data_IF_171880658473
#
_entry.id   IF_171880658473
#
_cell.length_a   1.000
_cell.length_b   1.000
_cell.length_c   1.000
_cell.angle_alpha   90.00
_cell.angle_beta   90.00
_cell.angle_gamma   90.00
#
_symmetry.space_group_name_H-M   'P 1'
#
loop_
_entity.id
_entity.type
_entity.pdbx_description
1 polymer ?
#
# COMPACT_ATOMS: atom_id res chain seq x y z
N UNK A 1 -11.53 16.92 2.09
CA UNK A 1 -11.25 17.03 0.94
C UNK A 1 -9.60 16.25 0.55
N UNK A 2 -8.95 16.70 1.34
CA UNK A 2 -7.29 16.35 1.58
C UNK A 2 -7.42 14.59 1.58
N UNK A 3 -7.98 13.45 2.58
CA UNK A 3 -8.17 12.43 2.44
C UNK A 3 -8.52 11.47 0.81
N UNK A 4 -9.30 12.63 0.43
CA UNK A 4 -9.53 11.89 -1.03
C UNK A 4 -8.44 12.11 -2.15
N UNK A 5 -7.95 13.15 -1.88
CA UNK A 5 -6.33 13.20 -2.97
C UNK A 5 -5.75 12.98 -2.29
N UNK A 6 -5.34 12.53 -1.21
CA UNK A 6 -3.99 11.17 -0.49
C UNK A 6 -4.39 9.68 -1.36
N UNK A 7 -5.92 9.52 -0.93
CA UNK A 7 -6.06 8.11 -1.20
C UNK A 7 -6.14 7.77 -3.08
N UNK A 8 -6.50 8.94 -3.87
CA UNK A 8 -5.99 8.55 -5.66
C UNK A 8 -4.59 9.01 -5.64
N UNK A 9 -3.77 9.85 -4.96
CA UNK A 9 -2.16 10.13 -5.39
C UNK A 9 -2.10 8.45 -4.78
N UNK A 10 -2.02 7.92 -3.37
CA UNK A 10 -1.27 6.47 -3.00
C UNK A 10 -1.75 5.33 -4.27
N UNK A 11 -3.20 5.39 -4.85
CA UNK A 11 -3.44 4.40 -5.75
C UNK A 11 -2.69 4.71 -7.24
N UNK A 12 -2.64 5.91 -7.68
CA UNK A 12 -1.58 6.52 -9.01
C UNK A 12 -0.04 5.86 -8.57
N UNK A 13 0.56 6.14 -7.61
CA UNK A 13 1.94 5.99 -7.20
C UNK A 13 2.32 4.58 -7.20
N UNK A 14 1.16 3.63 -6.41
CA UNK A 14 1.62 2.23 -6.59
C UNK A 14 1.30 1.62 -8.00
N UNK A 15 0.13 2.26 -9.23
CA UNK A 15 -0.09 1.73 -10.47
C UNK A 15 1.26 1.90 -11.00
N UNK A 16 1.94 3.29 -11.15
CA UNK A 16 3.17 3.39 -11.33
C UNK A 16 4.20 2.59 -11.08
N UNK A 17 4.12 2.13 -9.71
CA UNK A 17 5.50 1.44 -9.48
C UNK A 17 5.44 0.05 -10.12
N UNK A 18 4.14 -0.78 -10.18
CA UNK A 18 4.02 -1.56 -11.02
C UNK A 18 4.06 -1.37 -12.28
N UNK A 19 3.59 -0.71 -12.84
CA UNK A 19 4.05 -0.25 -14.62
C UNK A 19 4.98 -0.39 -14.37
N UNK A 20 6.50 0.10 -14.05
CA UNK A 20 7.69 0.07 -13.94
C UNK A 20 8.35 -0.86 -13.72
N UNK A 21 7.89 -1.58 -12.67
CA UNK A 21 8.58 -2.69 -12.66
C UNK A 21 8.97 -2.77 -11.21
N UNK A 22 8.71 -1.81 -10.54
CA UNK A 22 10.25 -1.23 -9.02
C UNK A 22 9.87 -3.22 -8.86
N UNK A 23 10.85 -2.91 -7.74
CA UNK A 23 10.63 -4.07 -6.26
C UNK A 23 9.24 -3.61 -6.25
N UNK A 24 8.81 -4.41 -5.02
CA UNK A 24 7.31 -5.15 -4.22
C UNK A 24 7.46 -4.33 -3.29
N UNK A 25 8.31 -4.00 -2.49
CA UNK A 25 8.39 -2.90 -1.59
C UNK A 25 7.92 -1.38 -1.92
N UNK A 26 8.36 -0.95 -2.87
CA UNK A 26 8.49 0.43 -3.48
C UNK A 26 6.88 1.21 -3.27
N UNK A 27 6.30 0.30 -3.60
CA UNK A 27 4.88 1.00 -3.51
C UNK A 27 4.47 1.92 -2.27
N UNK A 28 4.74 1.18 -1.12
CA UNK A 28 5.06 1.14 0.58
C UNK A 28 5.99 2.20 0.77
N UNK A 29 7.23 2.76 0.22
CA UNK A 29 7.90 3.75 0.52
C UNK A 29 7.45 5.01 -0.41
N UNK A 30 6.81 4.78 -1.64
CA UNK A 30 5.79 6.21 -2.05
C UNK A 30 4.79 6.12 -1.50
N UNK A 31 3.84 5.49 -0.22
CA UNK A 31 3.05 5.73 0.65
C UNK A 31 3.66 6.43 1.89
N UNK A 32 4.64 6.21 1.72
CA UNK A 32 5.23 7.10 3.00
C UNK A 32 6.01 8.29 2.75
N UNK A 33 6.22 8.55 1.31
CA UNK A 33 6.67 9.64 0.95
C UNK A 33 5.85 10.86 0.70
N UNK A 34 4.02 9.99 0.49
CA UNK A 34 3.00 10.86 0.09
C UNK A 34 2.49 11.28 2.15
N UNK A 35 2.59 10.35 2.33
CA UNK A 35 1.91 10.60 3.90
C UNK A 35 2.70 11.55 4.39
N UNK A 36 4.15 12.03 4.46
CA UNK A 36 4.80 13.40 4.88
C UNK A 36 4.41 14.48 4.35
N UNK A 37 4.03 14.53 3.13
CA UNK A 37 3.55 15.67 2.42
C UNK A 37 2.35 15.77 2.78
N UNK A 38 1.18 15.10 2.53
CA UNK A 38 -0.32 15.28 2.95
C UNK A 38 -0.60 15.48 4.37
N UNK A 39 -1.02 16.38 4.55
CA UNK A 39 -1.77 16.40 5.95
C UNK A 39 -2.55 15.94 6.38
N UNK A 40 -2.57 14.42 6.84
CA UNK A 40 -3.33 13.28 7.01
C UNK A 40 -3.37 13.22 8.25
N UNK A 41 -4.42 12.96 8.83
CA UNK A 41 -4.95 12.56 10.31
C UNK A 41 -4.27 10.77 10.07
N UNK A 42 -3.14 10.66 11.56
CA UNK A 42 -2.67 9.50 11.78
C UNK A 42 -3.26 8.49 11.29
N UNK A 43 -4.90 7.79 11.76
CA UNK A 43 -5.30 6.76 11.50
C UNK A 43 -5.84 6.91 10.05
N UNK A 44 -6.23 7.57 9.63
CA UNK A 44 -6.42 7.98 8.12
C UNK A 44 -4.92 7.29 6.90
N UNK A 45 -4.30 7.80 7.45
CA UNK A 45 -2.98 7.22 7.05
C UNK A 45 -2.89 6.38 6.45
N UNK A 46 -3.23 5.44 7.39
CA UNK A 46 -2.85 3.68 7.39
C UNK A 46 -4.03 3.01 6.35
N UNK A 47 -5.18 3.61 6.76
CA UNK A 47 -6.38 2.81 6.04
C UNK A 47 -6.34 3.28 4.58
N UNK A 48 -5.82 5.02 4.33
CA UNK A 48 -6.60 4.85 3.01
C UNK A 48 -5.49 4.17 2.37
N UNK A 49 -4.36 4.57 2.48
CA UNK A 49 -2.86 3.35 2.12
C UNK A 49 -3.66 2.12 2.26
N UNK A 50 -3.91 1.46 3.06
CA UNK A 50 -3.99 0.05 2.69
C UNK A 50 -4.92 0.01 2.03
N UNK A 51 -6.19 0.43 2.19
CA UNK A 51 -7.38 0.25 0.38
C UNK A 51 -6.91 0.38 -0.66
N UNK A 52 -5.38 1.48 -0.96
CA UNK A 52 -5.83 1.49 -1.55
C UNK A 52 -4.52 0.64 -2.88
N UNK A 53 -3.66 0.28 -1.26
CA UNK A 53 -2.87 -0.84 -1.70
C UNK A 53 -3.53 -2.22 -2.42
N UNK A 54 -4.60 -2.86 -0.98
CA UNK A 54 -5.31 -3.54 -1.27
C UNK A 54 -6.52 -3.79 -2.80
N UNK A 55 -6.65 -2.12 -3.33
CA UNK A 55 -7.24 -2.22 -4.37
C UNK A 55 -6.77 -2.44 -5.54
N UNK A 56 -5.12 -1.92 -5.65
CA UNK A 56 -4.84 -1.86 -6.73
C UNK A 56 -3.84 -3.42 -7.05
N UNK A 57 -3.13 -3.89 -5.91
CA UNK A 57 -2.38 -5.06 -5.84
C UNK A 57 -3.99 -6.12 -6.38
N UNK A 58 -5.28 -5.86 -5.37
CA UNK A 58 -6.20 -7.54 -5.68
C UNK A 58 -6.20 -7.18 -7.23
N UNK A 59 -6.49 -5.92 -8.16
CA UNK A 59 -7.33 -6.31 -9.05
C UNK A 59 -5.97 -6.24 -10.21
N UNK A 60 -5.01 -6.34 -9.57
CA UNK A 60 -3.89 -6.52 -10.89
C UNK A 60 -3.29 -8.24 -10.84
N UNK A 61 -3.40 -8.72 -8.94
CA UNK A 61 -3.28 -9.95 -8.88
C UNK A 61 -4.69 -10.48 -9.62
N UNK A 62 -5.13 -10.39 -9.46
CA UNK A 62 -7.08 -11.17 -9.94
C UNK A 62 -6.90 -11.18 -11.13
N UNK A 63 -5.94 -9.96 -12.50
CA UNK A 63 -5.88 -9.86 -13.79
C UNK A 63 -5.01 -10.93 -13.93
N UNK A 64 -3.57 -11.24 -13.04
CA UNK A 64 -2.75 -12.28 -13.42
C UNK A 64 -3.48 -13.43 -13.46
N UNK A 65 -4.34 -14.08 -12.52
CA UNK A 65 -5.27 -15.02 -12.60
C UNK A 65 -6.48 -15.45 -13.57
N UNK A 66 -7.09 -14.44 -13.96
CA UNK A 66 -8.06 -14.67 -15.13
C UNK A 66 -7.04 -15.11 -16.29
N UNK A 67 -5.73 -14.13 -16.30
CA UNK A 67 -4.93 -14.31 -18.05
C UNK A 67 -4.41 -15.56 -17.95
N UNK A 68 -3.98 -15.95 -16.55
CA UNK A 68 -3.52 -17.19 -16.56
C UNK A 68 -4.02 -18.48 -16.52
N UNK A 69 -5.72 -18.54 -16.81
CA UNK A 69 -6.63 -19.47 -16.19
C UNK A 69 -6.74 -20.25 -15.23
N UNK A 70 -6.05 -19.50 -14.03
CA UNK A 70 -5.55 -20.02 -12.63
C UNK A 70 -4.48 -20.64 -12.85
N UNK A 71 -3.64 -21.11 -13.87
CA UNK A 71 -2.71 -21.96 -13.49
C UNK A 71 -1.36 -21.85 -12.93
N UNK A 72 -0.86 -20.85 -13.06
CA UNK A 72 0.00 -20.23 -12.05
C UNK A 72 -0.38 -20.31 -10.59
N UNK A 73 -1.44 -19.68 -10.48
CA UNK A 73 -1.67 -19.59 -9.19
C UNK A 73 -2.16 -20.46 -8.00
N UNK A 74 -2.92 -21.61 -8.71
CA UNK A 74 -3.42 -22.64 -8.31
C UNK A 74 -1.84 -23.46 -7.53
N UNK A 75 -0.88 -23.54 -8.96
CA UNK A 75 0.29 -24.21 -8.72
C UNK A 75 1.05 -23.40 -7.38
N UNK A 76 0.74 -22.09 -7.28
CA UNK A 76 1.78 -21.82 -6.06
C UNK A 76 0.50 -21.73 -5.09
N UNK A 77 -0.86 -22.00 -4.84
CA UNK A 77 -1.43 -22.17 -4.11
C UNK A 77 -1.37 -23.61 -3.10
N UNK A 78 -0.92 -24.81 -4.14
CA UNK A 78 -0.51 -25.50 -3.68
C UNK A 78 0.87 -26.14 -3.11
N UNK A 79 1.81 -25.29 -3.47
CA UNK A 79 3.48 -25.22 -2.68
C UNK A 79 3.04 -24.34 -1.79
N UNK A 80 2.29 -23.32 -1.04
CA UNK A 80 2.00 -22.52 0.04
C UNK A 80 0.86 -23.30 0.59
N UNK A 81 0.28 -24.42 0.35
CA UNK A 81 -0.63 -25.24 1.53
C UNK A 81 -2.03 -24.06 1.02
N UNK A 82 -2.02 -23.51 0.75
CA UNK A 82 -3.39 -22.62 0.19
C UNK A 82 -4.86 -23.25 0.25
N UNK A 83 -4.64 -24.01 -0.68
CA UNK A 83 -5.91 -24.89 -1.24
C UNK A 83 -6.11 -24.88 -2.48
N UNK A 84 -6.62 -23.36 -3.56
CA UNK A 84 -7.28 -22.65 -4.16
C UNK A 84 -6.09 -21.16 -4.50
N UNK A 85 -5.99 -20.82 -5.61
CA UNK A 85 -5.43 -19.15 -6.42
C UNK A 85 -5.77 -18.74 -5.92
N UNK A 86 -7.45 -18.52 -6.02
CA UNK A 86 -8.19 -17.54 -5.72
C UNK A 86 -7.96 -17.21 -3.84
N UNK A 87 -7.32 -18.01 -3.21
CA UNK A 87 -7.11 -17.90 -1.53
C UNK A 87 -5.69 -17.00 -1.71
N UNK A 88 -4.81 -17.63 -2.59
CA UNK A 88 -3.39 -16.92 -3.08
C UNK A 88 -3.82 -15.60 -3.53
N UNK A 89 -4.16 -15.40 -4.58
CA UNK A 89 -4.48 -13.82 -4.48
C UNK A 89 -4.97 -13.00 -3.63
N UNK A 90 -6.37 -13.37 -2.68
CA UNK A 90 -6.61 -12.38 -1.50
C UNK A 90 -5.46 -12.37 -0.42
N UNK A 91 -4.62 -13.16 -0.08
CA UNK A 91 -3.40 -12.79 0.44
C UNK A 91 -2.48 -11.95 0.01
N UNK A 92 -2.04 -11.91 -1.26
CA UNK A 92 -1.03 -11.00 -1.77
C UNK A 92 -1.85 -9.60 -2.00
N UNK A 93 -3.05 -9.45 -2.41
CA UNK A 93 -3.89 -8.44 -2.21
C UNK A 93 -3.21 -7.69 -0.63
N UNK A 94 -3.46 -8.52 0.35
CA UNK A 94 -3.86 -8.02 1.47
C UNK A 94 -2.33 -7.82 2.04
N UNK A 95 -1.71 -9.07 1.26
CA UNK A 95 0.12 -8.46 1.70
C UNK A 95 0.61 -6.84 0.96
N UNK A 96 -0.35 -6.81 -0.10
CA UNK A 96 0.12 -5.26 -0.65
C UNK A 96 -0.79 -4.06 -0.15
N UNK A 97 -1.80 -3.92 0.48
CA UNK A 97 -2.45 -3.37 1.52
C UNK A 97 -1.52 -3.09 2.97
N UNK A 98 -1.28 -4.62 3.64
CA UNK A 98 -0.17 -4.33 4.76
C UNK A 98 0.84 -3.08 4.42
N UNK A 99 1.78 -3.49 3.14
CA UNK A 99 2.91 -3.16 2.88
C UNK A 99 2.71 -0.75 3.14
N UNK A 100 1.63 -0.77 1.57
CA UNK A 100 1.04 0.20 1.71
C UNK A 100 0.63 1.03 3.16
N UNK A 101 0.16 0.10 3.95
CA UNK A 101 -0.68 0.78 4.90
C UNK A 101 0.96 0.89 6.17
N UNK A 102 1.19 0.53 6.31
CA UNK A 102 2.52 0.67 7.15
C UNK A 102 3.46 1.58 6.82
N UNK A 103 3.50 2.13 6.07
CA UNK A 103 4.12 3.20 4.44
C UNK A 103 3.76 4.16 4.93
N UNK A 104 2.44 4.06 4.63
CA UNK A 104 1.50 5.15 5.00
C UNK A 104 0.94 6.20 6.40
N UNK A 105 1.52 5.11 7.41
CA UNK A 105 1.30 4.77 9.10
C UNK A 105 2.64 5.52 9.32
N UNK A 106 3.75 5.11 8.97
CA UNK A 106 4.79 5.60 9.45
C UNK A 106 5.53 6.91 9.02
N UNK A 107 5.25 7.12 7.52
CA UNK A 107 5.14 8.65 7.07
C UNK A 107 4.07 9.72 7.47
N UNK A 108 3.03 9.53 8.28
CA UNK A 108 2.60 10.28 9.28
C UNK A 108 2.49 10.52 10.24
N UNK A 109 3.54 9.40 11.06
CA UNK A 109 3.67 9.69 12.67
C UNK A 109 5.00 10.04 12.43
N UNK A 110 5.87 9.71 11.43
CA UNK A 110 7.56 11.04 11.51
C UNK A 110 7.30 12.31 11.29
N UNK A 111 6.09 12.70 10.36
CA UNK A 111 5.73 13.69 10.39
C UNK A 111 5.13 14.72 11.66
N UNK A 112 4.07 13.78 12.35
CA UNK A 112 4.05 14.45 13.72
C UNK A 112 4.69 14.20 14.39
N UNK A 113 5.81 13.67 14.56
CA UNK A 113 7.40 13.76 15.36
C UNK A 113 8.19 15.30 15.21
N UNK A 114 8.47 15.39 13.98
CA UNK A 114 9.02 16.50 13.44
C UNK A 114 8.62 17.72 13.58
N UNK A 115 6.68 17.76 13.37
CA UNK A 115 6.31 19.04 14.01
C UNK A 115 6.68 19.42 15.40
N UNK A 116 6.43 18.33 15.98
CA UNK A 116 6.65 18.32 17.96
C UNK A 116 7.99 18.75 18.20
N UNK A 117 8.72 18.22 17.55
CA UNK A 117 10.31 18.65 17.57
C UNK A 117 10.70 19.99 17.36
N UNK A 118 10.08 20.45 16.30
CA UNK A 118 10.46 21.74 15.98
C UNK A 118 9.53 22.33 16.69
N UNK A 119 8.13 22.70 17.43
CA UNK A 119 7.94 23.41 18.33
C UNK A 119 8.05 23.46 19.89
N UNK A 120 9.03 22.18 19.91
CA UNK A 120 9.84 23.03 21.33
C UNK A 120 10.77 23.31 21.16
N UNK A 121 11.78 23.29 20.47
CA UNK A 121 12.73 24.11 19.75
C UNK A 121 12.41 25.58 19.77
N UNK A 122 11.42 25.93 19.05
CA UNK A 122 10.52 27.20 19.32
C UNK A 122 10.13 28.17 20.20
N UNK A 123 10.27 27.15 21.81
CA UNK A 123 9.63 27.95 22.76
C UNK A 123 10.89 27.85 23.92
N UNK A 124 11.86 27.63 23.28
CA UNK A 124 13.36 28.15 24.58
C UNK A 124 14.08 29.41 23.67
#
# INVERSE_FOLDING_TARGET
MYRFFYLLTVILITILCLYIGLAWWAHGLAALILALLFPVWKRSGFWLAFIAGVMVWGIYTSFLHLDSEGRLTDRLAVTFGVGNGWGLVLITALWGGITAGLGGWFGTSLRKTLKRSHLADAKK
#
